data_IF_730849410889
#
_entry.id   IF_730849410889
#
_cell.length_a   1.000
_cell.length_b   1.000
_cell.length_c   1.000
_cell.angle_alpha   90.00
_cell.angle_beta   90.00
_cell.angle_gamma   90.00
#
_symmetry.space_group_name_H-M   'P 1'
#
loop_
_entity.id
_entity.type
_entity.pdbx_description
1 polymer ?
#
# COMPACT_ATOMS: atom_id res chain seq x y z
N UNK A 1 -13.43 5.10 -9.43
CA UNK A 1 -13.89 4.48 -8.00
C UNK A 1 -12.27 4.45 -7.19
N UNK A 2 -12.00 4.26 -6.07
CA UNK A 2 -10.77 4.28 -5.66
C UNK A 2 -10.73 3.73 -4.51
N UNK A 3 -10.40 2.47 -3.84
CA UNK A 3 -10.36 2.05 -2.74
C UNK A 3 -9.05 1.59 -2.34
N UNK A 4 -8.47 1.83 -0.76
CA UNK A 4 -7.19 1.85 -0.51
C UNK A 4 -7.55 0.73 0.65
N UNK A 5 -6.55 -0.57 0.75
CA UNK A 5 -6.76 -1.34 1.24
C UNK A 5 -5.55 -1.28 2.44
N UNK A 6 -5.85 -1.48 3.77
CA UNK A 6 -4.85 -1.41 4.72
C UNK A 6 -4.56 -2.64 5.15
N UNK A 7 -2.97 -3.48 5.04
CA UNK A 7 -3.03 -4.52 5.76
C UNK A 7 -1.59 -4.51 6.47
N UNK A 8 -0.70 -5.67 7.40
CA UNK A 8 0.02 -5.81 7.85
C UNK A 8 1.61 -5.66 7.38
N UNK A 9 1.47 -6.61 6.60
CA UNK A 9 2.58 -6.91 5.52
C UNK A 9 2.16 -8.07 4.74
N UNK A 10 3.13 -8.16 3.51
CA UNK A 10 3.49 -9.20 2.80
C UNK A 10 3.91 -10.52 3.28
N UNK A 11 4.55 -10.74 4.41
CA UNK A 11 4.99 -11.72 5.21
C UNK A 11 3.76 -13.08 5.29
N UNK A 12 2.89 -12.98 5.59
CA UNK A 12 1.54 -13.60 5.86
C UNK A 12 0.94 -14.12 4.66
N UNK A 13 0.38 -15.42 4.35
CA UNK A 13 0.11 -16.26 3.68
C UNK A 13 -1.69 -15.32 3.41
N UNK A 14 -2.16 -14.88 4.56
CA UNK A 14 -3.85 -14.75 4.86
C UNK A 14 -3.49 -13.29 4.24
N UNK A 15 -2.79 -12.60 4.38
CA UNK A 15 -2.52 -11.14 4.18
C UNK A 15 -2.15 -11.23 2.54
N UNK A 16 -1.34 -12.07 1.82
CA UNK A 16 -1.69 -11.87 0.29
C UNK A 16 -2.53 -12.78 -0.41
N UNK A 17 -3.49 -13.72 0.74
CA UNK A 17 -4.70 -14.07 0.07
C UNK A 17 -6.06 -12.82 -0.25
N UNK A 18 -5.86 -12.43 0.95
CA UNK A 18 -6.94 -11.12 1.03
C UNK A 18 -6.40 -10.01 0.04
N UNK A 19 -5.39 -9.80 -0.27
CA UNK A 19 -4.91 -8.91 -1.75
C UNK A 19 -5.14 -9.22 -2.93
N UNK A 20 -4.49 -10.85 -2.91
CA UNK A 20 -5.17 -11.47 -4.06
C UNK A 20 -6.51 -11.26 -4.56
N UNK A 21 -7.38 -11.61 -3.54
CA UNK A 21 -8.89 -11.56 -3.90
C UNK A 21 -9.44 -10.00 -3.78
N UNK A 22 -8.59 -9.14 -3.21
CA UNK A 22 -9.40 -7.76 -3.62
C UNK A 22 -8.98 -7.24 -4.77
N UNK A 23 -7.28 -7.71 -5.48
CA UNK A 23 -7.29 -7.40 -6.75
C UNK A 23 -7.75 -7.92 -7.95
N UNK A 24 -8.43 -9.42 -7.41
CA UNK A 24 -9.04 -9.90 -8.70
C UNK A 24 -10.44 -9.27 -8.77
N UNK A 25 -11.22 -9.11 -7.90
CA UNK A 25 -12.50 -7.80 -7.42
C UNK A 25 -12.10 -6.78 -8.58
N UNK A 26 -11.22 -6.20 -8.22
CA UNK A 26 -11.04 -4.77 -8.09
C UNK A 26 -10.94 -4.53 -9.69
N UNK A 27 -10.38 -5.44 -10.50
CA UNK A 27 -10.45 -6.00 -11.79
C UNK A 27 -11.49 -6.41 -12.04
N UNK A 28 -11.90 -7.05 -11.93
CA UNK A 28 -13.64 -7.33 -12.43
C UNK A 28 -14.40 -6.36 -12.71
N UNK A 29 -14.34 -5.37 -11.38
CA UNK A 29 -15.28 -4.11 -11.36
C UNK A 29 -14.76 -2.83 -12.31
N UNK A 30 -13.36 -2.81 -12.44
CA UNK A 30 -12.89 -1.97 -13.16
C UNK A 30 -12.78 -0.43 -12.39
N UNK A 31 -11.91 -0.96 -10.52
CA UNK A 31 -12.07 0.12 -9.95
C UNK A 31 -10.68 0.23 -9.78
N UNK A 32 -9.84 1.09 -9.34
CA UNK A 32 -8.81 1.46 -8.85
C UNK A 32 -8.83 0.54 -7.01
N UNK A 33 -7.06 -0.26 -7.01
CA UNK A 33 -7.13 -0.77 -5.64
C UNK A 33 -5.63 -0.12 -5.30
N UNK A 34 -5.38 0.98 -4.09
CA UNK A 34 -4.16 1.15 -3.54
C UNK A 34 -4.09 0.24 -2.19
N UNK A 35 -2.92 -0.63 -2.50
CA UNK A 35 -2.33 -1.37 -1.32
C UNK A 35 -1.44 -0.59 -0.34
N UNK A 36 -1.74 -0.65 1.27
CA UNK A 36 -0.77 0.16 2.00
C UNK A 36 -0.52 -1.42 3.13
N UNK A 37 0.95 -1.53 2.96
CA UNK A 37 1.50 -2.13 4.00
C UNK A 37 2.67 -1.68 5.13
N UNK A 38 1.71 -1.36 6.13
CA UNK A 38 1.75 -0.86 7.37
C UNK A 38 1.99 -1.01 8.56
N UNK A 39 2.51 -2.54 8.52
CA UNK A 39 2.62 -3.51 9.63
C UNK A 39 1.68 -3.42 11.06
N UNK A 40 2.36 -2.98 12.58
CA UNK A 40 1.38 -3.14 13.13
C UNK A 40 1.24 -1.91 13.88
N UNK A 41 -0.02 -1.47 14.36
CA UNK A 41 0.11 -0.14 15.53
C UNK A 41 0.77 -0.66 16.76
N UNK A 42 1.64 0.00 17.06
CA UNK A 42 2.55 -0.39 18.65
C UNK A 42 2.19 0.96 19.52
N UNK A 43 1.92 0.32 20.89
CA UNK A 43 1.92 0.92 22.09
C UNK A 43 2.81 2.33 22.09
N UNK A 44 3.15 3.01 22.64
CA UNK A 44 4.08 4.10 23.16
C UNK A 44 4.34 3.61 24.27
N UNK A 45 5.34 2.87 24.13
CA UNK A 45 6.09 2.23 25.43
C UNK A 45 7.62 3.35 25.18
N UNK A 46 7.42 4.22 26.28
CA UNK A 46 8.70 5.57 26.10
C UNK A 46 9.62 5.03 27.23
N UNK A 47 9.38 3.65 27.72
CA UNK A 47 10.92 2.65 28.40
C UNK A 47 11.63 2.54 26.74
N UNK A 48 11.37 1.95 26.10
CA UNK A 48 12.06 1.12 24.59
C UNK A 48 12.51 2.30 23.89
N UNK A 49 12.31 3.74 24.05
CA UNK A 49 12.00 4.77 22.78
C UNK A 49 13.30 5.16 22.13
N UNK A 50 14.42 4.44 22.15
CA UNK A 50 15.67 4.43 21.50
C UNK A 50 16.33 3.74 20.28
N UNK A 51 15.31 2.56 20.09
CA UNK A 51 15.61 1.60 19.57
C UNK A 51 15.02 0.90 18.59
N UNK A 52 13.44 1.14 18.55
CA UNK A 52 12.45 0.69 17.90
C UNK A 52 12.30 1.76 17.03
N UNK A 53 12.19 1.15 15.52
CA UNK A 53 12.02 2.25 14.41
C UNK A 53 10.54 2.02 13.72
N UNK A 54 9.79 0.76 14.23
CA UNK A 54 9.12 -0.17 13.84
C UNK A 54 7.59 0.74 13.91
N UNK A 55 7.86 1.55 14.59
CA UNK A 55 6.26 2.96 14.82
C UNK A 55 6.57 4.08 13.67
N UNK A 56 7.62 3.77 13.06
CA UNK A 56 7.35 4.72 11.66
C UNK A 56 6.91 3.81 10.64
N UNK A 57 5.99 2.28 10.11
CA UNK A 57 5.71 1.62 9.28
C UNK A 57 4.59 2.40 9.05
N UNK A 58 3.73 2.51 10.53
CA UNK A 58 2.32 3.14 9.81
C UNK A 58 2.33 4.14 9.00
N UNK A 59 3.57 4.91 9.07
CA UNK A 59 3.55 6.31 7.94
C UNK A 59 2.94 6.17 6.91
N UNK A 60 2.68 5.14 6.43
CA UNK A 60 2.42 4.78 4.91
C UNK A 60 0.62 5.05 4.70
N UNK A 61 0.01 4.67 6.30
CA UNK A 61 -1.39 5.25 6.15
C UNK A 61 -1.71 6.54 6.10
N UNK A 62 -0.18 7.62 6.68
CA UNK A 62 -0.83 9.02 6.66
C UNK A 62 -0.56 9.53 5.09
N UNK A 63 -0.83 8.83 4.00
CA UNK A 63 -0.75 9.40 2.65
C UNK A 63 -2.43 9.51 1.85
N UNK A 64 -2.79 8.79 3.24
CA UNK A 64 -4.53 8.52 2.77
C UNK A 64 -5.85 9.51 2.87
N UNK A 65 -6.01 9.75 1.84
CA UNK A 65 -7.01 11.27 1.69
C UNK A 65 -8.43 11.14 1.22
N UNK A 66 -9.30 11.80 1.19
CA UNK A 66 -10.20 11.59 0.23
C UNK A 66 -10.15 12.56 -0.80
N UNK A 67 -9.46 12.94 -1.61
CA UNK A 67 -8.51 13.25 -2.88
C UNK A 67 -8.10 11.94 -3.43
N UNK A 68 -7.81 11.12 -2.94
CA UNK A 68 -6.86 9.74 -3.51
C UNK A 68 -8.36 8.36 -3.26
N UNK A 69 -8.83 8.79 -2.11
CA UNK A 69 -9.50 7.42 -1.84
C UNK A 69 -10.79 7.93 -1.35
N UNK A 70 -12.05 7.11 -1.79
CA UNK A 70 -13.59 6.73 -1.79
C UNK A 70 -13.95 6.25 -0.71
N UNK A 71 -13.56 5.28 -0.44
CA UNK A 71 -13.59 4.19 0.57
C UNK A 71 -12.50 3.68 1.00
N UNK A 72 -12.42 3.12 2.34
CA UNK A 72 -10.98 2.35 3.27
C UNK A 72 -11.36 0.99 3.54
N UNK A 73 -10.76 -0.02 3.12
CA UNK A 73 -10.83 -0.93 3.67
C UNK A 73 -9.70 -1.56 4.71
N UNK A 74 -9.69 -1.88 5.93
CA UNK A 74 -8.42 -1.99 7.11
C UNK A 74 -8.87 -3.46 7.89
N UNK A 75 -7.98 -4.21 7.56
CA UNK A 75 -7.71 -5.76 8.65
C UNK A 75 -7.24 -4.79 9.89
N UNK A 76 -7.81 -4.33 10.60
CA UNK A 76 -7.66 -3.68 11.71
C UNK A 76 -7.43 -4.73 13.34
N UNK A 77 -8.29 -5.67 12.84
CA UNK A 77 -8.04 -7.19 14.10
C UNK A 77 -5.95 -7.52 13.67
N UNK A 78 -5.94 -7.51 12.60
CA UNK A 78 -4.08 -7.95 12.17
C UNK A 78 -3.42 -6.43 12.72
N UNK A 79 -3.68 -5.67 11.76
CA UNK A 79 -2.61 -4.41 12.16
C UNK A 79 -2.78 -4.22 13.56
N UNK A 80 -4.12 -4.09 14.37
CA UNK A 80 -4.09 -3.31 15.64
C UNK A 80 -3.52 -4.61 16.69
N UNK A 81 -3.18 -5.91 16.63
CA UNK A 81 -3.06 -7.21 17.43
C UNK A 81 -2.59 -6.93 18.61
N UNK A 82 -1.38 -5.77 18.39
CA UNK A 82 -0.57 -5.56 19.69
C UNK A 82 -0.88 -4.13 20.27
N UNK A 83 -2.39 -3.83 20.15
CA UNK A 83 -2.62 -2.75 20.84
C UNK A 83 -4.54 -2.79 21.68
N UNK A 84 -4.60 -2.06 22.73
CA UNK A 84 -6.16 -2.10 22.53
C UNK A 84 -7.21 -1.15 21.91
N UNK A 85 -8.44 -1.91 22.22
CA UNK A 85 -9.32 -1.19 21.65
C UNK A 85 -9.71 0.06 21.87
N UNK A 86 -8.80 1.02 22.55
CA UNK A 86 -8.90 2.42 22.44
C UNK A 86 -8.28 3.49 21.40
N UNK A 87 -7.10 2.30 21.54
CA UNK A 87 -5.87 3.06 20.33
C UNK A 87 -6.58 2.35 19.06
N UNK A 88 -6.89 1.71 18.59
CA UNK A 88 -7.48 1.01 17.64
C UNK A 88 -9.11 2.19 16.97
N UNK A 89 -9.53 2.46 18.32
CA UNK A 89 -10.89 3.26 17.81
C UNK A 89 -9.56 4.76 17.21
N UNK A 90 -8.54 5.01 18.09
CA UNK A 90 -8.26 6.11 17.70
C UNK A 90 -7.28 6.54 16.12
N UNK A 91 -7.08 5.18 16.17
CA UNK A 91 -6.35 5.02 14.73
C UNK A 91 -7.39 5.14 13.56
N UNK A 92 -8.86 4.60 13.87
CA UNK A 92 -10.00 5.00 12.85
C UNK A 92 -10.36 6.30 12.84
N UNK A 93 -10.30 7.16 13.95
CA UNK A 93 -10.67 8.85 14.04
C UNK A 93 -9.42 9.19 13.04
N UNK A 94 -8.30 8.94 12.82
CA UNK A 94 -7.61 9.44 11.53
C UNK A 94 -8.00 9.75 10.60
N UNK A 95 -8.95 8.74 10.36
CA UNK A 95 -9.45 8.76 8.56
C UNK A 95 -11.09 9.17 8.34
N UNK A 96 -11.06 10.08 9.79
CA UNK A 96 -12.82 10.48 9.33
C UNK A 96 -12.49 11.80 8.57
N UNK A 97 -13.59 12.28 8.11
CA UNK A 97 -14.71 11.34 7.83
C UNK A 97 -15.22 10.71 6.40
N UNK A 98 -14.09 9.78 5.96
CA UNK A 98 -13.92 8.92 5.26
C UNK A 98 -14.70 7.55 5.27
N UNK A 99 -15.35 6.99 4.30
CA UNK A 99 -15.71 5.70 4.52
C UNK A 99 -15.13 4.39 5.23
N UNK A 100 -15.42 3.62 5.89
CA UNK A 100 -14.01 2.28 6.62
C UNK A 100 -15.57 1.82 6.59
N UNK A 101 -14.63 0.55 5.66
CA UNK A 101 -14.92 -1.09 5.96
C UNK A 101 -14.05 -1.69 6.53
N UNK A 102 -14.69 -2.11 7.60
CA UNK A 102 -13.42 -3.42 8.46
C UNK A 102 -13.39 -4.70 7.55
N UNK A 103 -12.59 -5.05 7.82
CA UNK A 103 -12.50 -7.26 7.60
C UNK A 103 -13.18 -7.73 8.36
N UNK A 104 -13.03 -7.58 9.88
CA UNK A 104 -13.15 -8.30 11.10
C UNK A 104 -14.21 -7.28 12.10
N UNK A 105 -15.25 -7.28 12.23
CA UNK A 105 -16.08 -6.60 13.37
C UNK A 105 -15.73 -5.67 14.39
N UNK A 106 -16.55 -4.56 14.49
CA UNK A 106 -15.99 -4.03 15.51
C UNK A 106 -16.89 -2.59 15.31
N UNK A 107 -17.43 -2.79 16.34
CA UNK A 107 -19.06 -1.45 16.93
C UNK A 107 -18.81 -0.34 16.56
N UNK A 108 -19.49 -0.03 15.54
CA UNK A 108 -19.56 1.14 15.01
C UNK A 108 -19.24 1.27 13.45
N UNK A 109 -18.80 0.53 12.89
CA UNK A 109 -18.16 0.40 11.61
C UNK A 109 -18.88 -0.30 10.80
N UNK A 110 -19.27 -0.80 9.47
CA UNK A 110 -19.26 -1.74 8.20
C UNK A 110 -18.37 -2.70 8.44
N UNK A 111 -18.38 -3.92 7.99
CA UNK A 111 -17.80 -4.96 7.91
C UNK A 111 -17.85 -6.04 6.82
N UNK A 112 -16.82 -7.01 6.58
CA UNK A 112 -17.15 -7.34 5.41
C UNK A 112 -17.62 -9.25 6.09
N UNK A 113 -17.73 -9.42 7.14
CA UNK A 113 -17.18 -10.36 7.88
C UNK A 113 -19.00 -10.59 8.31
N UNK A 114 -19.85 -11.85 7.92
CA UNK A 114 -21.09 -12.53 8.10
C UNK A 114 -21.08 -13.48 9.28
N UNK A 115 -19.79 -14.11 9.93
CA UNK A 115 -19.75 -14.63 11.09
C UNK A 115 -19.28 -16.51 10.40
N UNK A 116 -19.38 -16.19 9.31
CA UNK A 116 -18.51 -17.99 8.67
C UNK A 116 -17.34 -17.83 8.29
N UNK A 117 -16.44 -18.95 9.08
CA UNK A 117 -15.12 -18.95 8.92
C UNK A 117 -14.70 -18.99 7.00
N UNK A 118 -14.09 -17.85 6.10
CA UNK A 118 -14.41 -17.80 4.62
C UNK A 118 -12.40 -17.78 4.66
N UNK A 119 -12.45 -18.16 3.30
CA UNK A 119 -10.88 -18.00 3.01
C UNK A 119 -10.01 -16.76 2.99
N UNK A 120 -9.27 -16.46 3.04
CA UNK A 120 -8.55 -15.46 2.98
C UNK A 120 -8.70 -14.70 1.52
N UNK A 121 -8.89 -15.29 0.56
CA UNK A 121 -9.10 -14.60 -0.82
C UNK A 121 -10.50 -14.49 -0.73
N UNK A 122 -11.18 -14.86 -0.41
CA UNK A 122 -12.42 -14.68 -0.21
C UNK A 122 -13.01 -13.41 0.00
N UNK A 123 -12.88 -13.44 1.41
CA UNK A 123 -12.74 -11.71 2.73
C UNK A 123 -12.31 -10.71 1.37
N UNK A 124 -10.91 -10.86 1.13
CA UNK A 124 -10.87 -10.00 0.20
C UNK A 124 -11.59 -9.65 -1.31
N UNK A 125 -11.97 -10.49 -1.55
CA UNK A 125 -12.55 -10.24 -2.81
C UNK A 125 -14.10 -9.56 -2.39
N UNK A 126 -14.94 -10.22 -1.66
CA UNK A 126 -16.51 -9.23 -1.29
C UNK A 126 -15.93 -8.17 -0.46
N UNK A 127 -14.75 -7.94 0.09
CA UNK A 127 -14.64 -6.78 0.89
C UNK A 127 -14.50 -5.14 -0.40
N UNK A 128 -13.86 -5.53 -1.81
CA UNK A 128 -14.42 -5.29 -2.86
C UNK A 128 -15.67 -4.80 -2.92
N UNK A 129 -15.86 -5.85 -3.50
CA UNK A 129 -17.42 -5.84 -3.47
C UNK A 129 -18.75 -4.95 -2.60
N UNK A 130 -18.58 -4.87 -1.47
CA UNK A 130 -19.16 -4.55 -0.64
C UNK A 130 -18.57 -2.99 -0.65
N UNK A 131 -17.44 -2.81 -0.66
CA UNK A 131 -17.03 -1.35 -0.88
C UNK A 131 -17.59 -0.28 -1.98
N UNK A 132 -17.43 -1.61 -3.02
CA UNK A 132 -18.33 -0.61 -4.29
C UNK A 132 -20.02 -0.47 -3.75
N UNK A 133 -20.66 -1.61 -3.28
CA UNK A 133 -22.10 -1.21 -3.05
C UNK A 133 -22.41 -0.07 -1.73
N UNK A 134 -21.24 -0.33 -1.05
CA UNK A 134 -21.86 1.08 0.22
C UNK A 134 -21.33 2.13 -0.44
N UNK A 135 -20.25 2.63 -1.46
CA UNK A 135 -20.16 3.74 -2.37
C UNK A 135 -21.32 3.85 -3.23
N UNK A 136 -22.04 3.39 -3.92
CA UNK A 136 -22.94 3.40 -4.85
C UNK A 136 -24.07 3.26 -4.24
N UNK A 137 -24.88 3.15 -3.12
CA UNK A 137 -25.76 2.59 -2.14
C UNK A 137 -26.87 1.57 -3.01
N UNK A 138 -26.24 0.33 -3.54
CA UNK A 138 -26.95 -0.88 -3.51
C UNK A 138 -26.58 -1.64 -3.06
N UNK A 139 -27.90 -2.78 -3.02
CA UNK A 139 -28.37 -3.74 -2.58
C UNK A 139 -26.84 -4.93 -2.85
N UNK A 140 -26.65 -5.68 -1.73
CA UNK A 140 -25.51 -6.54 -1.68
C UNK A 140 -25.59 -7.57 -2.71
N UNK A 141 -24.81 -8.26 -3.49
CA UNK A 141 -24.62 -9.15 -4.39
C UNK A 141 -24.27 -10.24 -3.54
N UNK A 142 -24.21 -11.21 -2.61
CA UNK A 142 -23.48 -11.98 -2.03
C UNK A 142 -23.03 -13.39 -2.72
N UNK A 143 -22.86 -13.48 -4.35
CA UNK A 143 -22.42 -14.38 -4.32
C UNK A 143 -21.51 -14.78 -4.93
N UNK A 144 -20.41 -15.49 -3.95
CA UNK A 144 -19.24 -16.02 -4.66
C UNK A 144 -18.99 -17.11 -4.89
N UNK A 145 -19.84 -17.53 -6.52
CA UNK A 145 -19.33 -18.45 -7.44
C UNK A 145 -18.46 -18.83 -7.62
N UNK A 146 -17.25 -18.83 -7.57
CA UNK A 146 -15.71 -18.22 -8.55
C UNK A 146 -15.16 -18.86 -7.69
N UNK A 147 -13.97 -19.84 -8.30
CA UNK A 147 -12.93 -20.03 -7.35
C UNK A 147 -11.99 -18.84 -8.16
N UNK A 148 -11.25 -18.06 -7.03
CA UNK A 148 -10.22 -17.13 -6.86
C UNK A 148 -8.71 -17.66 -7.21
N UNK A 149 -7.99 -17.49 -8.21
CA UNK A 149 -7.10 -18.18 -8.84
C UNK A 149 -5.76 -17.53 -8.24
N UNK A 150 -5.27 -18.15 -7.53
CA UNK A 150 -3.90 -18.15 -6.44
C UNK A 150 -3.25 -18.06 -7.36
N UNK A 151 -2.38 -17.27 -7.67
CA UNK A 151 -1.44 -17.15 -8.66
C UNK A 151 -0.27 -17.49 -7.61
N UNK A 152 0.61 -18.56 -7.49
CA UNK A 152 1.76 -18.74 -6.86
C UNK A 152 2.86 -19.12 -7.83
N UNK A 153 4.03 -17.65 -8.04
CA UNK A 153 4.93 -17.46 -8.94
C UNK A 153 5.84 -19.07 -8.15
N UNK A 154 6.42 -19.58 -9.12
CA UNK A 154 7.46 -21.27 -8.87
C UNK A 154 8.14 -20.22 -7.85
N UNK A 155 9.27 -20.58 -7.06
CA UNK A 155 9.83 -20.07 -5.88
C UNK A 155 11.45 -20.05 -6.77
N UNK A 156 11.73 -20.84 -7.62
CA UNK A 156 12.38 -20.57 -8.37
C UNK A 156 12.13 -19.48 -9.49
N UNK A 157 11.21 -19.23 -10.09
CA UNK A 157 11.26 -18.27 -10.55
C UNK A 157 11.53 -16.70 -9.62
N UNK A 158 10.86 -16.91 -8.91
CA UNK A 158 10.83 -15.87 -7.01
C UNK A 158 12.78 -15.17 -7.15
N UNK A 159 13.45 -16.89 -7.11
CA UNK A 159 14.65 -16.52 -6.73
C UNK A 159 15.48 -16.00 -7.70
N UNK A 160 14.84 -16.52 -8.97
CA UNK A 160 15.62 -16.07 -10.02
C UNK A 160 15.96 -14.43 -10.15
N UNK A 161 14.44 -13.69 -10.25
CA UNK A 161 14.05 -12.61 -10.11
C UNK A 161 14.97 -11.61 -8.83
N UNK A 162 14.99 -12.02 -8.12
CA UNK A 162 16.00 -11.90 -6.58
C UNK A 162 17.45 -11.72 -7.33
N UNK A 163 17.72 -13.06 -7.77
CA UNK A 163 19.64 -13.04 -8.42
C UNK A 163 19.71 -11.74 -9.27
N UNK A 164 18.70 -11.21 -10.47
CA UNK A 164 19.32 -10.08 -11.41
C UNK A 164 19.12 -9.04 -10.31
N UNK A 165 18.00 -8.67 -9.75
CA UNK A 165 18.01 -7.96 -8.92
C UNK A 165 19.36 -7.38 -8.16
N UNK A 166 19.76 -8.26 -6.96
CA UNK A 166 21.08 -8.38 -6.10
C UNK A 166 22.08 -8.51 -6.48
N UNK A 167 22.78 -9.01 -8.34
CA UNK A 167 23.72 -8.73 -8.57
C UNK A 167 23.86 -7.56 -9.51
N UNK A 168 22.12 -6.92 -9.93
CA UNK A 168 22.55 -5.48 -10.16
C UNK A 168 22.81 -4.33 -8.97
N UNK A 169 22.43 -4.75 -7.86
CA UNK A 169 22.48 -3.67 -6.55
C UNK A 169 24.06 -3.64 -6.43
N UNK A 170 24.64 -5.21 -6.87
CA UNK A 170 25.81 -5.12 -5.95
C UNK A 170 27.13 -4.54 -7.43
N UNK A 171 27.01 -4.40 -8.54
CA UNK A 171 27.58 -4.15 -9.88
C UNK A 171 27.14 -2.91 -10.47
N UNK A 172 26.03 -2.14 -9.79
CA UNK A 172 25.88 -0.96 -10.14
C UNK A 172 26.75 0.09 -9.00
N UNK A 173 27.39 0.38 -10.28
CA UNK A 173 28.44 1.58 -9.67
C UNK A 173 27.14 2.94 -9.74
N UNK A 174 26.54 3.16 -8.91
CA UNK A 174 26.04 4.17 -8.84
C UNK A 174 26.29 5.75 -9.64
N UNK A 175 27.33 5.66 -9.84
CA UNK A 175 28.17 6.75 -10.53
C UNK A 175 27.61 7.82 -12.25
N UNK A 176 26.42 6.68 -12.16
CA UNK A 176 26.04 7.35 -13.41
C UNK A 176 24.87 9.05 -13.02
N UNK A 177 25.05 9.74 -13.95
CA UNK A 177 24.38 11.33 -13.62
C UNK A 177 22.79 11.29 -12.77
N UNK A 178 22.09 9.92 -13.11
CA UNK A 178 21.02 9.67 -12.42
C UNK A 178 20.82 8.22 -12.11
N UNK A 179 20.65 8.01 -10.86
CA UNK A 179 20.84 6.92 -9.89
C UNK A 179 19.49 5.98 -9.61
N UNK A 180 18.60 6.80 -9.67
CA UNK A 180 16.99 6.68 -10.14
C UNK A 180 16.33 5.34 -11.14
N UNK A 181 16.99 6.01 -12.44
CA UNK A 181 16.80 5.30 -13.52
C UNK A 181 17.51 4.14 -13.58
N UNK A 182 18.33 3.96 -13.14
CA UNK A 182 19.42 2.83 -13.06
C UNK A 182 19.01 1.79 -12.06
N UNK A 183 18.18 2.34 -10.80
CA UNK A 183 17.40 1.45 -10.25
C UNK A 183 16.26 0.87 -11.14
N UNK A 184 15.36 1.72 -11.72
CA UNK A 184 13.97 1.07 -12.87
C UNK A 184 14.68 0.44 -13.87
N UNK A 185 16.01 0.12 -14.11
CA UNK A 185 16.67 -0.82 -15.51
C UNK A 185 17.06 -1.64 -14.68
N UNK A 186 17.39 -1.60 -13.72
CA UNK A 186 17.70 -3.27 -12.87
C UNK A 186 16.24 -3.89 -12.47
N UNK A 187 14.99 -2.80 -11.92
CA UNK A 187 13.48 -3.44 -11.68
C UNK A 187 13.13 -4.24 -13.14
N UNK A 188 13.07 -3.40 -14.18
CA UNK A 188 12.65 -3.83 -15.50
C UNK A 188 13.62 -5.09 -15.86
N UNK A 189 15.40 -5.19 -15.70
CA UNK A 189 15.76 -6.40 -15.94
C UNK A 189 15.00 -7.41 -15.22
N UNK A 190 14.39 -7.43 -13.86
CA UNK A 190 13.62 -8.34 -13.30
C UNK A 190 12.41 -8.90 -13.39
N UNK A 191 12.18 -8.45 -14.70
CA UNK A 191 10.42 -8.33 -15.19
C UNK A 191 9.40 -7.42 -14.53
N UNK A 192 9.99 -6.85 -13.57
CA UNK A 192 8.80 -5.09 -13.30
C UNK A 192 8.77 -4.71 -14.39
N UNK A 193 7.13 -4.06 -14.57
CA UNK A 193 6.68 -3.21 -15.61
C UNK A 193 6.17 -2.23 -15.70
N UNK A 194 5.91 -2.14 -14.13
CA UNK A 194 4.97 -0.95 -13.83
C UNK A 194 5.56 -0.49 -11.78
N UNK A 195 6.51 0.96 -12.26
CA UNK A 195 6.82 1.09 -10.71
C UNK A 195 7.38 2.29 -10.69
N UNK A 196 6.83 3.52 -9.62
CA UNK A 196 7.17 4.67 -9.43
C UNK A 196 8.01 5.55 -8.24
N UNK A 197 9.01 5.98 -8.12
CA UNK A 197 10.00 6.16 -7.01
C UNK A 197 9.49 7.57 -6.94
N UNK A 198 9.27 8.23 -6.13
CA UNK A 198 8.70 9.26 -5.60
C UNK A 198 9.96 9.50 -4.76
N UNK A 199 10.64 11.07 -4.40
CA UNK A 199 11.22 11.67 -3.24
C UNK A 199 10.57 12.72 -2.96
N UNK A 200 10.89 13.26 -1.38
CA UNK A 200 10.30 14.54 -0.41
C UNK A 200 11.74 15.38 -1.10
N UNK A 201 11.36 16.74 -1.05
CA UNK A 201 11.72 18.27 -0.88
C UNK A 201 12.85 17.77 0.07
N UNK A 202 12.24 17.10 1.10
CA UNK A 202 13.52 17.22 2.34
C UNK A 202 13.18 16.39 2.82
N UNK A 203 13.98 14.90 3.44
CA UNK A 203 13.85 13.93 4.48
C UNK A 203 13.50 14.68 5.65
N UNK A 204 11.80 13.94 6.22
CA UNK A 204 11.54 13.76 7.16
C UNK A 204 11.92 12.96 8.56
N UNK A 205 11.93 13.75 9.06
CA UNK A 205 12.31 12.90 10.74
C UNK A 205 11.32 12.71 11.63
N UNK A 206 10.47 11.67 11.55
CA UNK A 206 9.53 11.47 12.37
C UNK A 206 9.94 10.34 13.62
N UNK A 207 9.05 11.05 14.93
CA UNK A 207 9.38 10.12 16.29
C UNK A 207 7.68 9.75 16.31
N UNK A 208 7.86 8.71 17.52
CA UNK A 208 6.94 8.23 18.28
C UNK A 208 6.03 9.70 18.75
N UNK A 209 6.37 10.64 18.91
CA UNK A 209 5.93 12.04 19.74
C UNK A 209 5.12 12.78 18.55
N UNK A 210 5.84 12.87 17.16
CA UNK A 210 5.92 13.54 16.38
C UNK A 210 5.28 12.11 14.92
N UNK A 211 4.21 11.99 14.93
CA UNK A 211 4.01 11.19 13.93
C UNK A 211 4.19 11.84 12.41
N UNK A 212 4.17 11.68 11.50
CA UNK A 212 4.16 11.60 9.96
C UNK A 212 3.08 12.75 9.51
N UNK A 213 4.16 14.17 9.28
CA UNK A 213 2.95 14.63 8.56
C UNK A 213 2.70 14.50 7.00
N UNK A 214 2.07 14.50 6.12
CA UNK A 214 2.42 14.04 4.94
C UNK A 214 2.71 15.06 4.34
N UNK A 215 4.37 15.20 3.73
CA UNK A 215 5.03 16.32 3.44
C UNK A 215 3.58 17.03 2.04
N UNK A 216 3.78 18.61 2.01
CA UNK A 216 3.17 18.95 1.27
C UNK A 216 2.95 18.67 -0.49
N UNK A 217 4.78 18.67 -0.95
CA UNK A 217 4.98 18.41 -2.09
C UNK A 217 5.90 16.92 -1.96
N UNK A 218 5.92 16.34 -3.22
CA UNK A 218 6.44 15.00 -3.19
C UNK A 218 7.00 15.23 -5.20
N UNK A 219 8.52 14.55 -5.41
CA UNK A 219 8.98 14.35 -6.85
C UNK A 219 8.97 13.68 -7.79
N UNK A 220 8.13 12.87 -8.34
CA UNK A 220 8.33 11.72 -8.89
C UNK A 220 10.10 12.10 -10.43
N UNK A 221 10.91 11.00 -9.22
CA UNK A 221 12.36 11.34 -10.14
C UNK A 221 12.41 10.25 -11.09
N UNK A 222 11.85 8.71 -11.03
CA UNK A 222 11.64 7.86 -11.93
C UNK A 222 10.74 6.58 -12.20
N UNK A 223 10.22 6.40 -13.43
CA UNK A 223 9.64 5.44 -12.91
C UNK A 223 9.55 4.21 -14.58
N UNK A 224 8.95 3.15 -13.64
CA UNK A 224 8.33 2.12 -15.49
C UNK A 224 7.53 2.26 -15.73
N UNK A 225 7.22 2.08 -16.87
CA UNK A 225 5.93 1.56 -17.69
C UNK A 225 6.43 0.87 -18.58
N UNK A 226 5.62 -0.09 -18.95
CA UNK A 226 5.28 -1.06 -19.79
C UNK A 226 7.31 -1.83 -19.70
N UNK A 227 7.79 -1.85 -18.90
CA UNK A 227 9.11 -2.09 -18.54
C UNK A 227 10.03 -0.73 -19.35
N UNK A 228 9.31 0.21 -19.80
CA UNK A 228 10.42 1.05 -19.88
C UNK A 228 10.35 2.22 -18.84
N UNK A 229 12.18 2.33 -18.92
CA UNK A 229 12.13 3.65 -18.27
C UNK A 229 12.02 4.92 -18.46
N UNK A 230 11.46 5.63 -17.57
CA UNK A 230 11.22 7.34 -17.97
C UNK A 230 11.70 7.49 -16.84
N UNK A 231 12.27 9.08 -16.68
CA UNK A 231 12.43 9.94 -15.70
C UNK A 231 12.00 11.50 -16.08
N UNK A 232 11.70 12.45 -14.88
CA UNK A 232 11.32 13.62 -15.67
C UNK A 232 12.83 14.31 -15.39
N UNK A 233 13.40 15.13 -15.77
CA UNK A 233 14.18 16.42 -15.76
C UNK A 233 13.38 17.29 -14.99
N UNK A 234 13.97 17.76 -13.80
CA UNK A 234 13.94 19.07 -12.95
C UNK A 234 12.08 18.95 -12.33
N UNK A 235 11.75 18.52 -11.65
CA UNK A 235 10.58 19.05 -10.67
C UNK A 235 9.65 19.17 -11.09
N UNK A 236 8.58 17.96 -11.70
CA UNK A 236 7.40 17.80 -11.59
C UNK A 236 6.96 17.69 -10.20
N UNK A 237 6.99 18.87 -9.61
CA UNK A 237 6.71 18.77 -8.15
C UNK A 237 4.97 18.90 -8.15
N UNK A 238 4.66 17.81 -7.39
CA UNK A 238 2.75 17.70 -6.84
C UNK A 238 2.77 17.54 -5.75
N UNK A 239 1.33 17.75 -5.36
CA UNK A 239 0.79 17.57 -4.24
C UNK A 239 1.21 16.56 -3.69
N UNK A 240 1.70 15.80 -2.78
CA UNK A 240 1.32 14.55 -1.98
C UNK A 240 0.28 13.78 -2.10
N UNK A 241 -0.85 14.39 -2.01
CA UNK A 241 -2.20 13.52 -1.94
C UNK A 241 -2.72 13.53 -2.96
N UNK A 242 -1.92 13.85 -4.30
CA UNK A 242 -2.53 13.56 -5.83
C UNK A 242 -1.54 12.26 -6.36
N UNK A 243 -0.38 12.36 -5.83
CA UNK A 243 0.76 11.05 -6.16
C UNK A 243 0.32 9.86 -6.51
N UNK A 244 -0.90 9.48 -6.68
CA UNK A 244 -1.09 8.17 -7.40
C UNK A 244 -1.72 8.26 -8.87
N UNK A 245 -2.21 9.93 -9.09
CA UNK A 245 -2.50 10.50 -10.38
C UNK A 245 -1.05 10.41 -11.08
N UNK A 246 0.13 10.33 -10.64
CA UNK A 246 1.28 10.62 -11.26
C UNK A 246 1.84 9.47 -11.92
N UNK A 247 1.56 7.89 -11.50
CA UNK A 247 2.23 6.66 -11.76
C UNK A 247 1.55 7.03 -13.43
N UNK A 248 2.88 6.75 -14.35
CA UNK A 248 2.61 6.44 -15.48
C UNK A 248 1.71 5.31 -16.45
N UNK A 249 0.83 5.64 -16.61
CA UNK A 249 0.22 4.85 -17.37
C UNK A 249 -0.94 4.11 -16.74
N UNK A 250 -0.80 4.53 -15.07
CA UNK A 250 -2.16 4.31 -14.03
C UNK A 250 -3.01 4.30 -14.92
N UNK A 251 -3.73 3.71 -15.55
CA UNK A 251 -4.68 3.52 -15.68
C UNK A 251 -5.77 3.40 -14.55
N UNK A 252 -7.24 3.96 -14.34
CA UNK A 252 -7.49 3.98 -13.46
C UNK A 252 -8.50 2.86 -12.87
N UNK A 253 -7.51 1.68 -13.27
CA UNK A 253 -8.11 0.16 -13.48
C UNK A 253 -6.86 -0.75 -12.72
N UNK A 254 -6.14 0.01 -11.93
CA UNK A 254 -4.51 -0.27 -11.64
C UNK A 254 -4.74 -0.86 -10.04
N UNK A 255 -4.28 -1.92 -10.06
CA UNK A 255 -3.25 -2.09 -8.37
C UNK A 255 -2.55 -1.83 -8.27
N UNK A 256 -2.36 -0.93 -7.02
CA UNK A 256 -0.88 -0.51 -6.38
C UNK A 256 -0.54 -0.71 -4.66
N UNK A 257 0.49 -1.20 -4.81
CA UNK A 257 1.77 -1.23 -3.91
C UNK A 257 2.17 -0.18 -3.25
N UNK A 258 2.01 0.54 -1.82
CA UNK A 258 2.25 1.87 -1.83
C UNK A 258 3.49 1.73 -0.49
N UNK A 259 4.69 1.55 -0.61
CA UNK A 259 5.98 1.87 0.68
C UNK A 259 6.27 3.08 0.79
N UNK A 260 6.84 3.33 2.17
CA UNK A 260 7.54 4.82 2.44
C UNK A 260 8.67 3.87 2.46
N UNK A 261 9.91 5.09 1.50
CA UNK A 261 11.29 5.22 1.46
C UNK A 261 11.31 5.62 2.67
N UNK A 262 12.50 4.60 3.75
CA UNK A 262 13.56 5.25 4.96
C UNK A 262 15.02 5.06 4.52
N UNK A 263 15.72 6.02 5.22
CA UNK A 263 17.18 6.55 5.30
C UNK A 263 17.28 6.54 6.36
N UNK A 264 17.44 5.28 7.80
CA UNK A 264 17.88 5.36 9.15
C UNK A 264 16.34 5.99 9.51
N UNK A 265 16.04 6.82 10.73
CA UNK A 265 15.09 7.71 11.15
C UNK A 265 13.83 8.16 9.91
N UNK A 266 14.92 8.94 8.95
CA UNK A 266 14.17 9.75 7.75
C UNK A 266 13.75 9.14 6.94
N UNK A 267 12.34 9.63 6.80
CA UNK A 267 11.32 9.09 5.53
C UNK A 267 12.38 9.76 4.19
N UNK A 268 11.94 9.39 3.55
CA UNK A 268 12.78 10.19 2.14
C UNK A 268 11.89 9.71 0.83
N UNK A 269 10.77 9.47 0.99
CA UNK A 269 9.94 9.59 -0.08
C UNK A 269 8.73 7.97 -0.17
N UNK A 270 8.45 7.95 -1.51
CA UNK A 270 7.65 6.49 -1.50
C UNK A 270 8.09 5.82 -2.75
N UNK A 271 7.79 4.51 -2.82
CA UNK A 271 8.27 3.73 -3.75
C UNK A 271 6.31 2.50 -3.98
N UNK A 272 6.02 3.31 -5.67
CA UNK A 272 4.78 2.94 -6.04
C UNK A 272 4.98 1.44 -6.70
#
# INVERSE_FOLDING_TARGET
>A
MRISLLISEFKNDRERKICRGAQVAAEEEGVSLSIFPGMFLTEADHRKAKKDVFYQQNAVFSFINPENTDILIIDLEQIGRKVGAIKKEEFLKHFEPMKILLLSAMRGYWNVDSGEERKSEELGYLAVKKAISLVKNQAEEEEIDKSIPLFEAPTTEALGKLEILSSFLIRSEFKKENPYEELMKGLSQAGTLEAALFLFPEAKKNTRRQPLKCPEEIYLMAYLSGGQVGSQKEFDCVKTSDFMGMVPNASERMTQIINVLYLGEKQVGLFV
#
